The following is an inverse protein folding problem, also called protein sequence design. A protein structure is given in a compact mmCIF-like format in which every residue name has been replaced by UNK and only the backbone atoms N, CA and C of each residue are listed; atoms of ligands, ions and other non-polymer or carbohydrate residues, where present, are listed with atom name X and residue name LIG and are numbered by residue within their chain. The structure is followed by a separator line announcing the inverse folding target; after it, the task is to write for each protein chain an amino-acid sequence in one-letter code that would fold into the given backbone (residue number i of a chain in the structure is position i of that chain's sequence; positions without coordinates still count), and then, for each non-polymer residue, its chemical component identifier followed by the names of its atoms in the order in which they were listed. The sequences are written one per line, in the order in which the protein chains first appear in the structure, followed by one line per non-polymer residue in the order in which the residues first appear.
data_IF_300814868104
#
_entry.id   IF_300814868104
#
_cell.length_a   1.000
_cell.length_b   1.000
_cell.length_c   1.000
_cell.angle_alpha   90.00
_cell.angle_beta   90.00
_cell.angle_gamma   90.00
#
_symmetry.space_group_name_H-M   'P 1'
#
loop_
_entity.id
_entity.type
_entity.pdbx_description
1 polymer ?
#
# COMPACT_ATOMS: atom_id res chain seq x y z
N UNK A 1 12.27 13.95 -26.62
CA UNK A 1 12.62 12.67 -25.65
C UNK A 1 11.21 11.71 -25.74
N UNK A 2 11.17 10.27 -25.62
CA UNK A 2 9.71 9.96 -26.09
C UNK A 2 9.24 9.24 -24.85
N UNK A 3 8.03 9.18 -24.11
CA UNK A 3 7.73 8.55 -22.97
C UNK A 3 8.27 7.52 -23.12
N UNK A 4 8.78 7.18 -21.88
CA UNK A 4 8.85 5.60 -21.33
C UNK A 4 7.96 4.71 -20.68
N UNK A 5 7.08 3.84 -21.06
CA UNK A 5 6.25 3.51 -20.90
C UNK A 5 6.09 2.20 -20.09
N UNK A 6 5.50 2.08 -18.66
CA UNK A 6 5.56 0.98 -18.10
C UNK A 6 4.19 0.20 -17.11
N UNK A 7 4.43 -0.54 -17.01
CA UNK A 7 2.77 -1.51 -16.61
C UNK A 7 3.36 -1.17 -14.74
N UNK A 8 1.82 -1.44 -13.98
CA UNK A 8 2.09 -1.50 -12.82
C UNK A 8 2.73 -2.61 -12.49
N UNK A 9 3.49 -2.47 -11.30
CA UNK A 9 4.08 -3.69 -10.51
C UNK A 9 5.56 -3.77 -11.48
N UNK A 10 6.29 -3.18 -12.50
CA UNK A 10 7.36 -3.57 -12.94
C UNK A 10 8.44 -2.23 -12.06
N UNK A 11 9.37 -2.80 -12.35
CA UNK A 11 10.89 -2.25 -11.55
C UNK A 11 11.50 -1.42 -12.80
N UNK A 12 11.97 0.37 -12.42
CA UNK A 12 12.67 0.67 -13.26
C UNK A 12 13.61 1.26 -12.60
N UNK A 13 14.79 2.05 -13.08
CA UNK A 13 16.07 2.42 -12.50
C UNK A 13 16.38 4.03 -13.43
N UNK A 14 16.62 4.98 -12.44
CA UNK A 14 16.93 5.81 -13.19
C UNK A 14 18.21 6.50 -12.86
N UNK A 15 19.28 6.32 -13.78
CA UNK A 15 21.07 6.95 -14.02
C UNK A 15 21.34 8.01 -14.05
N UNK A 16 21.68 9.05 -13.46
CA UNK A 16 22.28 10.45 -13.75
C UNK A 16 23.64 10.08 -14.35
N UNK A 17 23.48 10.78 -15.88
CA UNK A 17 24.31 11.16 -16.83
C UNK A 17 25.35 11.79 -17.39
N UNK A 18 26.75 11.73 -17.38
CA UNK A 18 27.56 13.08 -17.76
C UNK A 18 27.87 12.89 -19.28
N UNK A 19 28.01 14.25 -19.84
CA UNK A 19 28.47 14.06 -21.31
C UNK A 19 30.30 13.35 -20.83
N UNK A 20 30.57 12.34 -21.87
CA UNK A 20 31.58 11.83 -21.59
C UNK A 20 32.03 11.28 -20.44
N UNK A 21 30.80 10.78 -19.85
CA UNK A 21 30.93 9.58 -18.44
C UNK A 21 31.94 10.59 -17.21
N UNK A 22 32.05 12.18 -17.57
CA UNK A 22 32.60 12.68 -16.08
C UNK A 22 32.21 12.28 -14.87
N UNK A 23 33.01 12.37 -13.85
CA UNK A 23 32.92 12.16 -12.33
C UNK A 23 31.70 13.19 -12.31
N UNK A 24 30.13 12.84 -11.37
CA UNK A 24 29.08 13.60 -11.39
C UNK A 24 28.99 13.13 -9.55
N UNK A 25 29.07 14.30 -8.48
CA UNK A 25 28.88 14.19 -7.50
C UNK A 25 27.66 15.02 -7.03
N UNK A 26 27.49 14.95 -5.95
CA UNK A 26 25.92 15.87 -5.00
C UNK A 26 24.78 15.60 -6.21
N UNK A 27 24.93 14.25 -6.47
CA UNK A 27 23.32 14.30 -7.24
C UNK A 27 22.50 14.30 -6.75
N UNK A 28 21.16 14.81 -7.09
CA UNK A 28 19.62 14.98 -6.72
C UNK A 28 19.04 14.65 -7.84
N UNK A 29 18.20 13.26 -7.69
CA UNK A 29 16.73 13.39 -8.08
C UNK A 29 15.52 13.69 -8.42
N UNK A 30 14.95 14.01 -8.70
CA UNK A 30 13.50 15.08 -8.87
C UNK A 30 12.56 14.14 -9.62
N UNK A 31 11.10 14.65 -8.74
CA UNK A 31 10.03 14.48 -9.86
C UNK A 31 8.78 15.14 -9.75
N UNK A 32 8.69 15.72 -10.81
CA UNK A 32 7.67 17.16 -10.38
C UNK A 32 7.93 18.35 -9.89
N UNK A 33 9.15 18.09 -10.19
CA UNK A 33 9.89 19.54 -9.04
C UNK A 33 10.52 19.03 -8.29
N UNK A 34 9.99 18.30 -7.34
CA UNK A 34 10.17 17.74 -5.64
C UNK A 34 11.26 16.42 -5.86
N UNK A 35 12.51 17.19 -5.09
CA UNK A 35 13.27 16.71 -5.06
C UNK A 35 13.15 15.18 -3.96
N UNK A 36 13.68 14.01 -4.59
CA UNK A 36 13.17 12.39 -4.41
C UNK A 36 14.79 11.99 -3.15
N UNK A 37 16.03 11.94 -3.94
CA UNK A 37 16.87 11.50 -3.40
C UNK A 37 18.20 12.20 -3.89
N UNK A 38 18.86 12.61 -2.27
CA UNK A 38 20.01 12.78 -2.55
C UNK A 38 21.37 11.84 -2.47
N UNK A 39 22.26 12.11 -3.22
CA UNK A 39 24.01 11.42 -2.84
C UNK A 39 24.81 12.16 -3.15
N UNK A 40 25.81 12.30 -2.39
CA UNK A 40 27.30 12.62 -2.09
C UNK A 40 27.73 12.27 -3.35
N UNK A 41 27.59 11.16 -3.72
CA UNK A 41 28.61 10.18 -5.45
C UNK A 41 27.61 10.18 -6.13
N UNK A 42 27.83 9.29 -7.27
CA UNK A 42 26.74 9.24 -8.61
C UNK A 42 26.25 7.88 -8.11
N UNK A 43 25.04 7.82 -7.82
CA UNK A 43 24.51 6.41 -7.83
C UNK A 43 23.03 6.52 -8.58
N UNK A 44 22.59 5.23 -8.48
CA UNK A 44 21.25 4.78 -9.29
C UNK A 44 19.72 4.47 -8.74
N UNK A 45 19.27 5.54 -9.05
CA UNK A 45 18.00 5.72 -8.14
C UNK A 45 17.06 4.84 -9.17
N UNK A 46 16.27 3.44 -7.79
CA UNK A 46 15.63 2.35 -8.20
C UNK A 46 13.96 2.92 -8.17
N UNK A 47 12.83 2.41 -8.79
CA UNK A 47 11.62 2.51 -8.14
C UNK A 47 10.99 1.40 -8.39
N UNK A 48 11.26 0.25 -7.20
CA UNK A 48 10.82 -1.41 -7.44
C UNK A 48 9.06 -0.69 -7.17
N UNK A 49 8.51 -1.93 -7.95
CA UNK A 49 6.75 -2.25 -7.78
C UNK A 49 6.44 -0.55 -8.24
N UNK A 50 6.89 -0.24 -9.48
CA UNK A 50 6.30 1.29 -9.65
C UNK A 50 5.05 1.14 -10.09
N UNK A 51 3.85 2.22 -9.78
CA UNK A 51 2.31 2.83 -9.01
C UNK A 51 2.40 4.07 -10.62
N UNK A 52 0.90 3.96 -10.51
CA UNK A 52 0.42 5.57 -11.20
C UNK A 52 0.49 6.77 -10.58
N UNK A 53 1.15 6.62 -9.01
CA UNK A 53 1.79 7.76 -8.39
C UNK A 53 3.48 7.79 -8.48
N UNK A 54 3.80 7.12 -9.34
CA UNK A 54 5.18 7.07 -9.69
C UNK A 54 5.26 7.84 -11.12
N UNK A 55 4.19 8.42 -11.65
CA UNK A 55 3.65 9.08 -12.86
C UNK A 55 4.13 10.70 -13.13
N UNK A 56 5.52 10.59 -14.21
CA UNK A 56 5.55 12.46 -13.71
C UNK A 56 7.02 12.71 -14.61
N UNK A 57 7.61 14.00 -14.93
CA UNK A 57 8.92 14.57 -15.34
C UNK A 57 9.87 14.23 -13.96
N UNK A 58 10.51 13.71 -14.76
CA UNK A 58 11.94 13.45 -13.78
C UNK A 58 13.12 13.93 -14.51
N UNK A 59 14.19 14.46 -13.47
CA UNK A 59 15.40 15.07 -13.99
C UNK A 59 15.99 14.80 -12.71
N UNK A 60 17.44 15.02 -12.91
CA UNK A 60 18.67 15.23 -11.82
C UNK A 60 19.18 16.31 -11.94
N UNK A 61 19.94 16.75 -10.65
CA UNK A 61 20.83 17.74 -11.01
C UNK A 61 21.95 17.26 -10.44
N UNK A 62 23.51 17.42 -10.73
CA UNK A 62 24.78 17.44 -10.11
C UNK A 62 25.74 18.06 -10.16
N UNK A 63 26.67 17.92 -9.71
CA UNK A 63 28.54 18.53 -9.91
C UNK A 63 29.08 18.07 -10.79
N UNK A 64 29.68 18.80 -11.61
CA UNK A 64 30.59 17.83 -12.58
C UNK A 64 31.69 19.41 -12.39
N UNK A 65 32.97 18.79 -11.87
CA UNK A 65 34.08 19.52 -11.27
C UNK A 65 33.54 20.42 -10.20
N UNK A 66 33.30 21.89 -10.79
CA UNK A 66 32.93 22.91 -9.50
C UNK A 66 31.78 23.47 -10.36
N UNK A 67 30.76 22.87 -11.15
CA UNK A 67 29.65 23.48 -11.87
C UNK A 67 28.64 22.82 -11.37
N UNK A 68 27.41 23.20 -11.29
CA UNK A 68 25.87 22.33 -11.02
C UNK A 68 25.40 21.78 -12.13
N UNK A 69 24.84 21.10 -12.81
CA UNK A 69 24.53 20.97 -13.94
C UNK A 69 23.34 20.39 -14.03
N UNK A 70 22.17 20.40 -14.75
CA UNK A 70 20.74 19.71 -14.81
C UNK A 70 20.33 19.46 -15.91
N UNK A 71 20.24 17.77 -15.82
CA UNK A 71 19.78 17.01 -17.18
C UNK A 71 18.48 17.57 -17.79
N UNK A 72 18.39 16.93 -19.15
CA UNK A 72 17.43 17.08 -19.15
C UNK A 72 15.84 16.05 -18.66
N UNK A 73 14.92 16.81 -19.03
CA UNK A 73 13.51 16.06 -18.08
C UNK A 73 13.31 14.87 -18.88
N UNK A 74 13.05 13.34 -18.70
CA UNK A 74 12.28 12.66 -19.18
C UNK A 74 11.07 11.89 -18.37
N UNK A 75 10.03 11.70 -18.98
CA UNK A 75 8.47 11.72 -18.75
C UNK A 75 8.25 10.00 -18.37
N UNK A 76 7.86 9.55 -17.23
CA UNK A 76 7.59 8.13 -17.02
C UNK A 76 6.27 7.97 -17.08
N UNK A 77 5.64 7.18 -17.87
CA UNK A 77 4.28 7.13 -17.70
C UNK A 77 4.28 5.52 -17.24
N UNK A 78 3.15 5.03 -16.26
CA UNK A 78 2.96 3.89 -15.40
C UNK A 78 1.35 3.42 -15.77
N UNK A 79 1.37 2.55 -16.73
CA UNK A 79 0.20 2.49 -16.88
C UNK A 79 -0.84 0.88 -15.96
N UNK A 80 -2.30 1.07 -15.61
CA UNK A 80 -2.64 -0.03 -14.93
C UNK A 80 -2.54 -1.22 -15.17
N UNK A 81 -1.78 -2.14 -14.42
CA UNK A 81 -2.31 -3.79 -14.56
C UNK A 81 -3.77 -4.54 -15.23
N UNK A 82 -4.49 -4.37 -15.83
CA UNK A 82 -5.74 -4.75 -15.50
C UNK A 82 -5.51 -6.16 -15.17
N UNK A 83 -4.60 -6.97 -15.48
CA UNK A 83 -4.65 -8.52 -14.84
C UNK A 83 -4.21 -8.33 -13.30
N UNK A 84 -3.63 -7.60 -12.75
CA UNK A 84 -3.61 -7.73 -11.42
C UNK A 84 -4.70 -7.32 -10.48
N UNK A 85 -5.87 -6.45 -11.04
CA UNK A 85 -7.06 -6.53 -10.50
C UNK A 85 -7.73 -7.71 -10.29
N UNK A 86 -8.02 -8.50 -11.33
CA UNK A 86 -8.32 -9.93 -11.69
C UNK A 86 -7.97 -10.93 -10.36
N UNK A 87 -6.49 -10.66 -10.24
CA UNK A 87 -6.27 -11.76 -8.76
C UNK A 87 -6.41 -10.79 -7.48
N UNK A 88 -7.03 -9.65 -7.31
CA UNK A 88 -7.19 -9.32 -5.87
C UNK A 88 -8.10 -9.88 -5.89
N UNK A 89 -9.41 -9.24 -7.15
CA UNK A 89 -10.91 -9.65 -6.97
C UNK A 89 -11.26 -11.25 -6.66
N UNK A 90 -9.93 -11.85 -6.99
CA UNK A 90 -10.66 -13.53 -6.97
C UNK A 90 -9.86 -14.05 -5.63
N UNK A 91 -9.15 -13.49 -5.06
CA UNK A 91 -8.55 -13.72 -3.51
C UNK A 91 -9.62 -13.73 -2.43
N UNK A 92 -10.71 -12.73 -2.80
CA UNK A 92 -11.66 -12.65 -1.95
C UNK A 92 -12.99 -13.23 -1.83
N UNK A 93 -13.04 -14.18 -2.60
CA UNK A 93 -14.54 -15.06 -3.15
C UNK A 93 -15.15 -15.58 -2.12
N UNK A 94 -14.25 -15.88 -1.32
CA UNK A 94 -15.24 -16.80 0.11
C UNK A 94 -14.69 -16.37 1.15
N UNK A 95 -13.91 -15.73 1.66
CA UNK A 95 -13.65 -15.21 3.17
C UNK A 95 -14.15 -14.14 3.21
N UNK A 96 -14.68 -13.50 2.30
CA UNK A 96 -15.78 -11.87 2.60
C UNK A 96 -17.28 -12.55 3.35
N UNK A 97 -17.62 -13.75 3.21
CA UNK A 97 -18.66 -14.41 3.33
C UNK A 97 -18.87 -15.33 4.44
N UNK A 98 -17.47 -16.07 4.60
CA UNK A 98 -17.20 -16.90 5.85
C UNK A 98 -17.30 -15.96 7.20
N UNK A 99 -16.34 -14.61 7.07
CA UNK A 99 -16.07 -13.81 8.22
C UNK A 99 -17.33 -13.09 8.83
N UNK A 100 -18.48 -12.87 7.99
CA UNK A 100 -19.76 -12.30 8.79
C UNK A 100 -20.40 -13.37 9.15
N UNK A 101 -20.84 -14.50 8.54
CA UNK A 101 -21.01 -15.58 9.09
C UNK A 101 -21.04 -16.20 10.28
N UNK A 102 -19.44 -16.17 10.68
CA UNK A 102 -18.90 -16.51 12.14
C UNK A 102 -19.70 -15.48 13.10
N UNK A 103 -19.63 -14.41 12.60
CA UNK A 103 -19.87 -13.23 13.31
C UNK A 103 -21.55 -13.66 14.08
N UNK A 104 -21.70 -13.63 12.84
CA UNK A 104 -23.39 -13.71 13.12
C UNK A 104 -23.84 -15.12 14.08
N UNK A 105 -23.45 -16.32 13.70
CA UNK A 105 -23.16 -17.36 14.58
C UNK A 105 -23.17 -16.85 15.87
N UNK A 106 -21.74 -16.57 16.46
CA UNK A 106 -21.14 -16.31 17.76
C UNK A 106 -22.44 -15.56 18.15
N UNK A 107 -23.06 -14.49 17.43
CA UNK A 107 -24.00 -13.17 18.28
C UNK A 107 -25.53 -14.43 18.57
N UNK A 108 -25.88 -15.00 17.79
CA UNK A 108 -26.88 -16.30 17.77
C UNK A 108 -26.77 -16.65 19.18
N UNK A 109 -25.57 -17.87 19.19
CA UNK A 109 -24.87 -18.34 20.48
C UNK A 109 -24.80 -17.70 21.73
N UNK A 110 -24.56 -16.58 22.13
CA UNK A 110 -24.12 -16.10 22.94
C UNK A 110 -25.81 -15.05 23.46
N UNK A 111 -26.37 -14.59 22.55
CA UNK A 111 -27.82 -14.10 22.84
C UNK A 111 -28.79 -15.54 23.50
N UNK A 112 -28.43 -16.11 22.93
CA UNK A 112 -29.46 -17.65 22.95
C UNK A 112 -28.75 -18.45 24.54
N UNK A 113 -27.77 -18.07 25.11
CA UNK A 113 -27.03 -18.68 25.94
C UNK A 113 -27.54 -17.82 27.35
N UNK A 114 -27.54 -15.94 26.91
CA UNK A 114 -27.58 -15.44 27.57
C UNK A 114 -29.38 -15.78 28.54
N UNK A 115 -30.11 -15.44 27.23
CA UNK A 115 -31.55 -16.21 27.80
C UNK A 115 -31.93 -17.21 28.37
N UNK A 116 -31.35 -18.55 28.04
CA UNK A 116 -31.13 -19.93 28.26
C UNK A 116 -31.00 -19.45 30.42
N UNK A 117 -29.38 -19.04 30.10
CA UNK A 117 -29.07 -18.75 31.60
C UNK A 117 -30.35 -17.34 32.42
N UNK A 118 -30.80 -16.81 31.87
CA UNK A 118 -31.95 -15.91 32.49
C UNK A 118 -33.20 -16.25 33.11
N UNK A 119 -33.42 -17.91 31.90
CA UNK A 119 -34.77 -18.05 32.55
C UNK A 119 -34.65 -19.52 33.73
N UNK A 120 -33.60 -19.31 33.64
CA UNK A 120 -33.04 -20.75 34.83
C UNK A 120 -32.89 -19.95 35.75
N UNK A 121 -32.39 -18.56 36.10
CA UNK A 121 -31.84 -17.91 37.24
C UNK A 121 -33.39 -17.53 37.83
N UNK A 122 -34.44 -17.23 36.38
CA UNK A 122 -35.66 -16.60 37.05
C UNK A 122 -36.56 -17.76 37.85
N UNK A 123 -35.88 -19.18 37.71
CA UNK A 123 -36.71 -20.23 37.56
C UNK A 123 -36.47 -20.46 39.51
N UNK A 124 -34.86 -20.46 39.34
CA UNK A 124 -34.38 -20.61 40.78
C UNK A 124 -34.59 -19.38 41.72
N UNK A 125 -34.88 -18.48 41.44
CA UNK A 125 -35.55 -17.11 42.19
C UNK A 125 -36.70 -17.42 42.76
N UNK A 126 -37.47 -17.82 41.42
CA UNK A 126 -39.43 -18.39 41.94
C UNK A 126 -39.17 -19.50 42.68
N UNK A 127 -38.14 -20.45 42.93
CA UNK A 127 -38.35 -21.43 43.81
C UNK A 127 -37.98 -21.23 45.38
N UNK A 128 -36.95 -20.54 45.20
CA UNK A 128 -36.56 -19.79 46.42
C UNK A 128 -37.21 -19.09 47.09
N UNK A 129 -38.05 -18.43 46.23
CA UNK A 129 -39.43 -17.37 46.84
C UNK A 129 -40.09 -17.98 47.46
N UNK A 130 -40.70 -18.74 46.36
CA UNK A 130 -41.96 -19.98 47.54
C UNK A 130 -41.46 -20.65 48.91
N UNK A 131 -40.33 -21.00 48.63
CA UNK A 131 -39.34 -21.76 49.64
C UNK A 131 -39.33 -20.35 51.08
N UNK A 132 -39.23 -19.15 50.81
CA UNK A 132 -39.17 -18.27 51.79
C UNK A 132 -40.60 -17.91 52.11
N UNK A 133 -41.28 -17.82 51.44
CA UNK A 133 -42.73 -17.69 52.15
C UNK A 133 -43.68 -18.26 52.66
N UNK A 134 -43.51 -19.37 53.14
CA UNK A 134 -43.99 -20.63 53.81
C UNK A 134 -43.03 -21.11 55.22
#
# INVERSE_FOLDING_TARGET
AAPEELTEGESFHIRCHSWKNWNVTKVTYYRNGKALKYGYENFEMSIPNATIKDNGSYYCTGWIKKQNHTSNTINIIVKKNYLDHSVHQRKTSWLQYLIPLLVVILFAVDTGLFILTQQQLTLILKTQRTRKNK
#
